data_IF_792201150985
#
_entry.id   IF_792201150985
#
_cell.length_a   1.000
_cell.length_b   1.000
_cell.length_c   1.000
_cell.angle_alpha   90.00
_cell.angle_beta   90.00
_cell.angle_gamma   90.00
#
_symmetry.space_group_name_H-M   'P 1'
#
loop_
_entity.id
_entity.type
_entity.pdbx_description
1 polymer ?
#
# COMPACT_ATOMS: atom_id res chain seq x y z
N UNK A 1 22.05 7.15 -61.24
CA UNK A 1 22.27 8.59 -60.48
C UNK A 1 22.39 7.89 -59.18
N UNK A 2 23.70 8.41 -58.99
CA UNK A 2 24.09 7.66 -57.37
C UNK A 2 24.09 8.98 -56.95
N UNK A 3 22.85 9.10 -55.95
CA UNK A 3 22.48 9.94 -54.79
C UNK A 3 23.69 10.55 -54.32
N UNK A 4 24.40 11.56 -54.71
CA UNK A 4 25.58 12.15 -53.21
C UNK A 4 25.16 12.24 -51.85
N UNK A 5 25.43 11.73 -51.06
CA UNK A 5 25.12 11.51 -49.59
C UNK A 5 25.06 13.00 -49.09
N UNK A 6 23.44 13.53 -48.65
CA UNK A 6 23.83 14.83 -48.21
C UNK A 6 24.29 15.24 -46.81
N UNK A 7 25.90 15.92 -46.61
CA UNK A 7 26.22 16.13 -45.84
C UNK A 7 25.74 17.80 -45.46
N UNK A 8 25.75 17.36 -43.70
CA UNK A 8 25.88 18.71 -43.01
C UNK A 8 26.71 19.86 -43.42
N UNK A 9 25.98 21.10 -43.15
CA UNK A 9 26.78 22.56 -43.02
C UNK A 9 26.43 22.86 -41.65
N UNK A 10 28.16 22.56 -41.00
CA UNK A 10 27.69 22.49 -39.54
C UNK A 10 27.77 24.81 -39.21
N UNK A 11 28.24 25.36 -40.08
CA UNK A 11 28.11 26.98 -39.73
C UNK A 11 26.68 27.01 -40.38
N UNK A 12 25.97 26.14 -40.39
CA UNK A 12 24.08 26.85 -41.13
C UNK A 12 23.11 26.19 -40.05
N UNK A 13 21.61 27.14 -40.15
CA UNK A 13 21.15 26.33 -39.05
C UNK A 13 20.57 25.21 -39.24
N UNK A 14 20.72 24.33 -38.38
CA UNK A 14 20.12 22.95 -38.61
C UNK A 14 19.44 22.20 -39.19
N UNK A 15 18.20 22.62 -38.08
CA UNK A 15 16.75 21.96 -37.57
C UNK A 15 16.25 21.77 -39.72
N UNK A 16 16.35 22.32 -40.58
CA UNK A 16 15.93 22.38 -41.97
C UNK A 16 17.08 21.52 -42.63
N UNK A 17 18.05 21.27 -42.16
CA UNK A 17 19.30 20.30 -42.89
C UNK A 17 19.24 18.98 -42.30
N UNK A 18 18.57 18.66 -40.76
CA UNK A 18 18.80 17.23 -40.76
C UNK A 18 18.07 16.64 -41.61
N UNK A 19 16.82 17.48 -41.40
CA UNK A 19 15.25 16.65 -42.94
C UNK A 19 15.94 16.11 -43.93
N UNK A 20 16.90 16.49 -44.22
CA UNK A 20 17.28 15.60 -45.83
C UNK A 20 18.61 14.82 -45.73
N UNK A 21 18.72 14.22 -44.24
CA UNK A 21 19.62 13.35 -44.16
C UNK A 21 18.89 11.99 -44.45
N UNK A 22 18.02 11.49 -44.62
CA UNK A 22 16.95 10.79 -44.99
C UNK A 22 17.20 9.15 -43.67
N UNK A 23 18.06 7.93 -44.65
CA UNK A 23 18.16 6.82 -44.07
C UNK A 23 19.48 6.99 -43.42
N UNK A 24 20.17 8.05 -43.62
CA UNK A 24 21.40 8.43 -42.73
C UNK A 24 21.21 9.05 -41.15
N UNK A 25 20.50 9.64 -41.27
CA UNK A 25 20.10 10.25 -39.83
C UNK A 25 20.19 9.29 -37.97
N UNK A 26 19.68 7.88 -38.32
CA UNK A 26 20.16 7.48 -37.01
C UNK A 26 21.33 6.70 -37.27
N UNK A 27 21.75 6.74 -37.97
CA UNK A 27 23.57 6.50 -37.99
C UNK A 27 24.31 7.61 -37.30
N UNK A 28 24.11 9.43 -37.83
CA UNK A 28 24.19 10.60 -37.62
C UNK A 28 24.17 10.67 -36.49
N UNK A 29 22.91 10.93 -35.76
CA UNK A 29 22.67 11.00 -34.68
C UNK A 29 23.25 10.57 -33.26
N UNK A 30 23.57 9.28 -34.03
CA UNK A 30 24.18 8.52 -32.39
C UNK A 30 25.89 8.54 -32.40
N UNK A 31 26.45 9.82 -33.75
CA UNK A 31 27.89 9.95 -33.33
C UNK A 31 27.53 11.27 -32.81
N UNK A 32 28.58 11.51 -31.87
CA UNK A 32 28.87 12.32 -31.13
C UNK A 32 29.66 13.62 -31.39
N UNK A 33 29.38 14.97 -32.12
CA UNK A 33 30.45 16.10 -32.68
C UNK A 33 30.60 16.34 -31.53
N UNK A 34 32.25 16.23 -30.67
CA UNK A 34 32.73 17.15 -29.70
C UNK A 34 33.51 18.55 -30.06
N UNK A 35 32.39 19.41 -29.46
CA UNK A 35 32.95 20.47 -30.18
C UNK A 35 32.82 21.83 -28.85
N UNK A 36 33.76 22.44 -28.44
CA UNK A 36 33.42 23.73 -27.81
C UNK A 36 32.66 25.23 -28.42
N UNK A 37 31.67 25.04 -29.85
CA UNK A 37 31.47 25.94 -30.33
C UNK A 37 29.80 24.91 -30.48
N UNK A 38 28.85 25.94 -30.36
CA UNK A 38 27.46 25.36 -29.82
C UNK A 38 26.56 25.79 -31.78
N UNK A 39 26.52 24.87 -31.96
CA UNK A 39 25.71 24.53 -33.19
C UNK A 39 23.92 25.51 -33.53
N UNK A 40 24.10 26.54 -34.39
CA UNK A 40 22.86 26.79 -34.03
C UNK A 40 21.68 26.04 -35.00
N UNK A 41 20.87 26.26 -34.06
CA UNK A 41 19.12 25.57 -34.78
C UNK A 41 18.52 25.93 -35.45
N UNK A 42 17.98 27.16 -35.29
CA UNK A 42 17.42 28.27 -36.30
C UNK A 42 18.21 29.19 -36.91
N UNK A 43 17.42 29.66 -37.80
CA UNK A 43 18.05 31.15 -38.74
C UNK A 43 18.02 32.28 -37.92
N UNK A 44 16.56 31.88 -37.64
CA UNK A 44 15.96 33.24 -36.56
C UNK A 44 16.18 33.48 -35.15
N UNK A 45 17.29 34.26 -34.89
CA UNK A 45 17.06 34.95 -33.51
C UNK A 45 16.15 34.37 -32.31
N UNK A 46 15.38 34.90 -32.56
CA UNK A 46 14.31 34.75 -31.43
C UNK A 46 14.29 32.95 -31.45
N UNK A 47 14.06 32.36 -32.61
CA UNK A 47 13.79 30.61 -32.10
C UNK A 47 15.21 30.04 -31.65
N UNK A 48 16.13 30.91 -32.44
CA UNK A 48 17.45 30.44 -31.47
C UNK A 48 17.57 30.47 -29.98
N UNK A 49 17.06 31.90 -29.85
CA UNK A 49 16.80 32.19 -28.41
C UNK A 49 16.12 31.13 -27.36
N UNK A 50 15.16 30.44 -28.02
CA UNK A 50 14.70 29.96 -27.16
C UNK A 50 14.84 28.59 -27.24
N UNK A 51 16.23 28.20 -27.91
CA UNK A 51 16.21 26.93 -27.86
C UNK A 51 17.67 26.94 -26.68
N UNK A 52 18.16 27.86 -26.04
CA UNK A 52 19.18 28.25 -25.53
C UNK A 52 18.75 28.44 -23.87
N UNK A 53 18.77 27.28 -23.33
CA UNK A 53 18.43 27.21 -21.55
C UNK A 53 20.03 27.00 -21.17
N UNK A 54 20.26 28.48 -19.79
CA UNK A 54 21.17 28.67 -19.08
C UNK A 54 20.93 27.18 -17.97
N UNK A 55 21.51 26.23 -17.67
CA UNK A 55 21.26 25.56 -16.45
C UNK A 55 21.06 26.23 -15.11
N UNK A 56 21.14 27.51 -14.95
CA UNK A 56 20.49 27.97 -13.54
C UNK A 56 19.56 28.70 -13.76
N UNK A 57 18.84 28.62 -14.94
CA UNK A 57 17.33 29.03 -15.06
C UNK A 57 16.63 28.39 -14.50
N UNK A 58 16.70 26.56 -14.71
CA UNK A 58 15.83 26.12 -13.73
C UNK A 58 15.67 26.20 -12.58
N UNK A 59 16.48 25.69 -11.79
CA UNK A 59 16.29 26.36 -10.10
C UNK A 59 15.49 27.88 -10.39
N UNK A 60 16.16 28.78 -10.85
CA UNK A 60 15.98 30.31 -10.59
C UNK A 60 14.53 30.63 -10.93
N UNK A 61 13.49 29.77 -12.09
CA UNK A 61 12.31 29.68 -12.32
C UNK A 61 11.42 29.10 -11.71
N UNK A 62 11.42 27.67 -11.06
CA UNK A 62 10.80 26.43 -10.33
C UNK A 62 11.48 26.76 -9.27
N UNK A 63 12.29 27.38 -8.47
CA UNK A 63 12.39 26.96 -7.31
C UNK A 63 11.53 28.10 -6.14
N UNK A 64 11.40 29.36 -6.99
CA UNK A 64 10.42 30.14 -5.88
C UNK A 64 8.91 30.09 -6.59
N UNK A 65 8.39 29.22 -7.50
CA UNK A 65 7.19 28.08 -7.70
C UNK A 65 6.78 27.57 -7.04
N UNK A 66 7.99 26.54 -6.67
CA UNK A 66 7.86 25.42 -5.02
C UNK A 66 7.73 26.10 -4.11
N UNK A 67 8.67 27.24 -3.48
CA UNK A 67 8.19 27.83 -2.38
C UNK A 67 7.55 28.53 -1.79
N UNK A 68 6.56 29.17 -2.90
CA UNK A 68 5.28 30.02 -2.79
C UNK A 68 4.75 28.79 -2.94
N UNK A 69 4.43 27.39 -3.65
CA UNK A 69 3.37 26.37 -3.12
C UNK A 69 3.45 25.74 -2.17
N UNK A 70 4.35 25.58 -1.59
CA UNK A 70 4.86 25.09 -0.26
C UNK A 70 4.62 25.61 0.62
N UNK A 71 4.62 27.35 0.73
CA UNK A 71 4.08 28.50 1.79
C UNK A 71 2.78 28.97 2.01
N UNK A 72 2.46 28.25 1.00
CA UNK A 72 0.81 28.57 0.79
C UNK A 72 -0.14 26.72 1.34
N UNK A 73 0.74 25.67 1.82
CA UNK A 73 0.45 24.56 1.98
C UNK A 73 -0.59 24.70 2.70
N UNK A 74 -0.29 25.27 4.30
CA UNK A 74 -1.14 26.22 5.07
C UNK A 74 -2.40 26.73 4.90
N UNK A 75 -2.61 27.41 3.99
CA UNK A 75 -3.93 27.86 3.47
C UNK A 75 -4.75 27.42 2.59
N UNK A 76 -3.64 26.59 1.78
CA UNK A 76 -4.84 25.60 1.29
C UNK A 76 -5.45 24.84 1.89
N UNK A 77 -4.70 23.82 3.08
CA UNK A 77 -5.16 22.89 3.57
C UNK A 77 -6.56 23.67 4.69
N UNK A 78 -6.12 25.10 5.11
CA UNK A 78 -7.13 25.80 5.85
C UNK A 78 -8.56 25.67 5.13
N UNK A 79 -8.37 26.19 3.94
CA UNK A 79 -9.53 26.22 2.61
C UNK A 79 -10.34 24.65 2.39
N UNK A 80 -9.46 23.83 2.93
CA UNK A 80 -9.62 22.34 1.75
C UNK A 80 -10.06 21.75 3.31
N UNK A 81 -10.28 22.06 4.66
CA UNK A 81 -10.48 21.06 5.71
C UNK A 81 -9.97 21.72 7.00
N UNK A 82 -9.32 22.40 7.01
CA UNK A 82 -8.69 23.06 8.28
C UNK A 82 -9.76 24.12 9.11
N UNK A 83 -10.32 24.56 8.21
CA UNK A 83 -11.48 25.59 8.98
C UNK A 83 -12.41 24.95 9.46
N UNK A 84 -13.05 23.68 9.27
CA UNK A 84 -13.78 23.19 9.36
C UNK A 84 -13.53 22.44 10.52
N UNK A 85 -12.23 22.37 11.14
CA UNK A 85 -11.62 21.30 11.99
C UNK A 85 -11.74 22.59 12.71
N UNK A 86 -11.42 24.05 12.94
CA UNK A 86 -11.60 24.89 13.33
C UNK A 86 -12.87 25.66 14.03
N UNK A 87 -13.74 25.57 13.74
CA UNK A 87 -14.89 25.97 13.59
C UNK A 87 -15.92 25.01 13.34
N UNK A 88 -16.17 23.07 13.50
CA UNK A 88 -16.80 22.27 13.25
C UNK A 88 -18.55 22.51 13.40
N UNK A 89 -19.08 23.63 14.16
CA UNK A 89 -20.30 23.78 14.02
C UNK A 89 -20.72 24.88 13.11
N UNK A 90 -19.95 25.32 12.14
CA UNK A 90 -20.18 26.41 11.40
C UNK A 90 -20.41 25.68 10.18
N UNK A 91 -22.88 25.37 10.31
CA UNK A 91 -23.32 24.41 9.29
C UNK A 91 -22.64 25.17 7.17
N UNK A 92 -22.26 26.64 7.58
CA UNK A 92 -21.82 26.56 6.04
C UNK A 92 -20.72 26.89 5.86
N UNK A 93 -19.47 26.28 6.57
CA UNK A 93 -18.24 25.84 5.93
C UNK A 93 -17.95 24.13 6.38
N UNK A 94 -18.94 23.33 6.29
CA UNK A 94 -18.76 21.70 6.91
C UNK A 94 -18.58 21.16 5.52
N UNK A 95 -19.26 20.98 4.10
CA UNK A 95 -19.75 20.71 2.92
C UNK A 95 -18.60 21.24 2.05
N UNK A 96 -18.35 20.60 1.70
CA UNK A 96 -16.69 21.14 0.29
C UNK A 96 -17.64 21.65 -0.54
N UNK A 97 -17.32 22.81 -1.22
CA UNK A 97 -17.58 23.71 -1.68
C UNK A 97 -17.46 23.67 -3.44
N UNK A 98 -18.86 23.45 -4.18
CA UNK A 98 -18.83 23.03 -5.32
C UNK A 98 -17.55 23.42 -6.79
N UNK A 99 -17.16 24.45 -6.64
CA UNK A 99 -15.95 25.06 -7.07
C UNK A 99 -14.80 24.16 -7.00
N UNK A 100 -14.17 23.92 -5.81
CA UNK A 100 -13.50 23.55 -5.07
C UNK A 100 -13.33 22.01 -5.99
N UNK A 101 -14.69 20.80 -5.33
CA UNK A 101 -15.17 19.99 -5.63
C UNK A 101 -14.85 19.70 -7.20
N UNK A 102 -15.44 20.53 -8.46
CA UNK A 102 -15.19 20.70 -10.04
C UNK A 102 -13.68 20.38 -10.32
N UNK A 103 -12.73 20.75 -9.42
CA UNK A 103 -11.44 21.08 -9.61
C UNK A 103 -10.93 19.28 -9.30
N UNK A 104 -10.96 19.58 -8.17
CA UNK A 104 -10.65 17.89 -7.64
C UNK A 104 -11.51 16.66 -8.83
N UNK A 105 -12.61 16.46 -8.88
CA UNK A 105 -13.40 15.76 -9.82
C UNK A 105 -13.23 15.91 -11.22
N UNK A 106 -12.15 17.19 -11.87
CA UNK A 106 -11.76 16.95 -13.03
C UNK A 106 -10.50 16.08 -13.33
N UNK A 107 -9.56 16.56 -12.11
CA UNK A 107 -8.74 15.41 -11.89
C UNK A 107 -8.47 14.52 -11.59
N UNK A 108 -9.63 13.99 -11.32
CA UNK A 108 -10.00 12.32 -10.73
C UNK A 108 -10.42 11.77 -11.87
N UNK A 109 -11.25 12.45 -12.95
CA UNK A 109 -11.74 12.05 -14.53
C UNK A 109 -10.66 11.74 -15.01
N UNK A 110 -9.53 12.83 -15.46
CA UNK A 110 -8.27 12.34 -16.19
C UNK A 110 -7.99 10.94 -15.46
N UNK A 111 -7.75 10.95 -14.63
CA UNK A 111 -6.68 9.64 -13.78
C UNK A 111 -7.36 8.26 -14.09
N UNK A 112 -8.80 8.35 -13.93
CA UNK A 112 -9.54 6.80 -14.29
C UNK A 112 -9.70 6.95 -15.79
N UNK A 113 -9.63 7.85 -16.40
CA UNK A 113 -9.83 7.52 -17.65
C UNK A 113 -8.25 6.89 -18.48
N UNK A 114 -7.16 7.85 -18.17
CA UNK A 114 -5.80 7.00 -17.90
C UNK A 114 -6.20 5.37 -17.74
N UNK A 115 -6.72 5.06 -16.91
CA UNK A 115 -5.92 3.69 -15.93
C UNK A 115 -7.61 2.73 -16.00
N UNK A 116 -8.23 2.94 -16.95
CA UNK A 116 -9.53 2.15 -16.69
C UNK A 116 -10.01 2.25 -18.15
N UNK A 117 -10.61 0.98 -18.81
CA UNK A 117 -11.34 0.87 -20.48
C UNK A 117 -12.33 2.28 -20.29
N UNK A 118 -12.47 2.51 -21.96
CA UNK A 118 -13.29 3.93 -21.93
C UNK A 118 -14.72 3.49 -21.60
N UNK A 119 -15.11 2.46 -21.93
CA UNK A 119 -16.72 1.46 -21.53
C UNK A 119 -16.48 2.01 -19.95
N UNK A 120 -16.15 1.81 -18.98
CA UNK A 120 -16.23 1.40 -17.77
C UNK A 120 -16.12 3.01 -16.98
N UNK A 121 -14.77 4.05 -17.10
CA UNK A 121 -14.45 5.21 -16.50
C UNK A 121 -15.69 5.68 -16.39
N UNK A 122 -16.88 5.88 -16.74
CA UNK A 122 -17.90 7.00 -16.75
C UNK A 122 -18.34 6.14 -15.43
N UNK A 123 -18.71 5.10 -15.44
CA UNK A 123 -19.73 4.27 -14.30
C UNK A 123 -18.69 4.32 -12.71
N UNK A 124 -17.21 4.19 -13.00
CA UNK A 124 -16.59 4.30 -12.03
C UNK A 124 -16.55 6.22 -11.34
N UNK A 125 -16.30 6.86 -12.46
CA UNK A 125 -16.56 8.35 -12.20
C UNK A 125 -18.44 8.81 -11.60
N UNK A 126 -18.87 7.89 -11.45
CA UNK A 126 -20.49 8.64 -11.31
C UNK A 126 -20.40 7.80 -10.11
N UNK A 127 -19.93 6.43 -9.59
CA UNK A 127 -20.26 5.97 -8.63
C UNK A 127 -19.10 6.56 -7.48
N UNK A 128 -17.86 7.22 -8.50
CA UNK A 128 -17.32 7.70 -7.27
C UNK A 128 -17.70 9.42 -6.82
N UNK A 129 -18.33 9.72 -7.33
CA UNK A 129 -19.47 10.91 -7.73
C UNK A 129 -20.65 11.04 -6.86
N UNK A 130 -21.34 10.02 -7.03
CA UNK A 130 -22.19 9.09 -6.04
C UNK A 130 -21.93 9.18 -4.26
N UNK A 131 -20.66 8.58 -4.28
CA UNK A 131 -20.04 8.49 -3.22
C UNK A 131 -19.63 9.85 -2.51
N UNK A 132 -19.01 10.63 -3.00
CA UNK A 132 -18.95 11.87 -2.60
C UNK A 132 -19.87 12.76 -2.02
N UNK A 133 -21.28 12.64 -2.83
CA UNK A 133 -22.42 13.26 -2.13
C UNK A 133 -22.85 12.53 -0.82
N UNK A 134 -22.65 11.50 -0.80
CA UNK A 134 -23.18 10.49 0.44
C UNK A 134 -22.16 11.06 1.50
N UNK A 135 -21.21 11.05 1.21
CA UNK A 135 -20.05 11.41 2.22
C UNK A 135 -20.22 12.90 2.96
N UNK A 136 -20.62 13.91 1.73
CA UNK A 136 -20.75 15.39 2.13
C UNK A 136 -22.51 15.33 3.21
N UNK A 137 -23.30 14.74 2.71
CA UNK A 137 -24.49 14.78 3.52
C UNK A 137 -24.40 14.17 4.75
N UNK A 138 -23.41 13.29 4.62
CA UNK A 138 -23.52 12.04 5.99
C UNK A 138 -22.66 12.90 6.73
N UNK A 139 -21.10 13.68 7.04
CA UNK A 139 -20.99 14.64 7.18
C UNK A 139 -21.17 15.93 7.75
N UNK A 140 -22.23 16.59 7.01
CA UNK A 140 -23.18 17.67 7.59
C UNK A 140 -23.92 17.00 8.50
N UNK A 141 -25.11 15.84 8.36
CA UNK A 141 -25.69 15.05 9.29
C UNK A 141 -24.97 14.92 10.55
N UNK A 142 -23.92 14.36 10.47
CA UNK A 142 -23.38 13.57 11.78
C UNK A 142 -23.13 14.96 12.41
N UNK A 143 -22.95 16.48 12.26
CA UNK A 143 -22.77 17.82 12.78
C UNK A 143 -23.79 18.18 13.27
N UNK A 144 -24.24 18.28 12.96
CA UNK A 144 -26.17 19.43 12.71
C UNK A 144 -27.33 18.36 12.75
N UNK A 145 -27.25 17.24 12.71
CA UNK A 145 -28.63 16.22 12.77
C UNK A 145 -28.70 15.79 14.17
N UNK A 146 -29.57 15.56 14.47
CA UNK A 146 -29.72 14.57 15.99
C UNK A 146 -29.63 13.35 15.65
N UNK A 147 -28.59 12.77 15.24
CA UNK A 147 -28.30 11.32 15.10
C UNK A 147 -29.12 10.75 16.30
N UNK A 148 -29.95 10.00 16.07
CA UNK A 148 -30.85 9.24 17.00
C UNK A 148 -29.34 8.12 17.03
N UNK A 149 -29.54 6.78 18.02
CA UNK A 149 -29.22 5.91 18.24
C UNK A 149 -28.75 4.64 17.27
N UNK A 150 -27.68 5.46 16.11
CA UNK A 150 -28.07 5.11 14.83
C UNK A 150 -26.73 5.38 14.05
N UNK A 151 -25.86 6.02 14.34
CA UNK A 151 -24.46 6.88 13.65
C UNK A 151 -24.02 5.09 13.84
N UNK A 152 -23.39 4.59 12.67
CA UNK A 152 -22.51 3.44 12.59
C UNK A 152 -21.09 3.42 13.90
N UNK A 153 -20.98 2.37 14.60
CA UNK A 153 -20.37 2.19 15.55
C UNK A 153 -18.66 2.83 15.49
N UNK A 154 -18.16 2.27 13.84
CA UNK A 154 -17.57 2.52 13.23
C UNK A 154 -16.98 4.07 12.82
N UNK A 155 -18.14 5.00 12.43
CA UNK A 155 -17.83 6.62 12.44
C UNK A 155 -17.71 6.94 13.83
N UNK A 156 -18.44 6.57 15.12
CA UNK A 156 -17.94 7.24 16.03
C UNK A 156 -16.76 7.42 16.69
N UNK A 157 -15.77 6.10 15.70
CA UNK A 157 -13.98 6.12 16.65
C UNK A 157 -13.23 6.76 16.17
N UNK A 158 -14.12 7.31 15.27
CA UNK A 158 -13.14 8.71 14.40
C UNK A 158 -13.13 10.09 15.43
N UNK A 159 -14.48 10.28 16.20
CA UNK A 159 -14.48 11.18 17.00
C UNK A 159 -13.30 11.18 18.43
N UNK A 160 -12.43 9.66 19.05
CA UNK A 160 -11.70 9.81 19.73
C UNK A 160 -10.62 10.30 19.75
N UNK A 161 -10.28 10.62 19.01
CA UNK A 161 -8.72 11.91 18.39
C UNK A 161 -7.33 10.37 18.92
N UNK A 162 -6.86 11.82 19.58
CA UNK A 162 -5.89 11.12 20.11
C UNK A 162 -5.78 9.61 21.17
N UNK A 163 -7.33 9.75 21.73
CA UNK A 163 -8.09 8.88 23.00
C UNK A 163 -8.28 6.95 22.09
N UNK A 164 -7.72 7.75 20.79
CA UNK A 164 -8.09 6.18 19.44
C UNK A 164 -6.97 5.19 19.98
N UNK A 165 -6.26 5.16 20.01
CA UNK A 165 -4.87 4.37 19.80
C UNK A 165 -4.72 3.48 21.47
N UNK A 166 -5.03 3.86 22.42
CA UNK A 166 -5.11 3.76 23.93
C UNK A 166 -6.26 2.73 23.36
N UNK A 167 -7.33 3.57 23.19
CA UNK A 167 -8.88 2.31 23.09
C UNK A 167 -8.74 1.83 22.56
N UNK A 168 -8.09 1.58 21.31
CA UNK A 168 -8.40 0.15 20.51
C UNK A 168 -7.91 -1.02 20.56
N UNK A 169 -6.64 -0.98 21.45
CA UNK A 169 -6.07 -1.86 21.79
C UNK A 169 -6.55 -2.35 22.97
N UNK A 170 -7.37 -2.02 23.68
CA UNK A 170 -7.77 -2.25 24.72
C UNK A 170 -9.13 -3.94 24.58
N UNK A 171 -8.38 -4.95 24.54
CA UNK A 171 -9.56 -6.03 23.71
C UNK A 171 -10.67 -5.96 24.59
N UNK A 172 -11.50 -6.25 24.23
CA UNK A 172 -12.82 -6.93 24.52
C UNK A 172 -13.14 -8.03 24.41
N UNK A 173 -13.40 -8.80 25.55
CA UNK A 173 -13.33 -10.60 24.95
C UNK A 173 -14.80 -10.91 25.40
N UNK A 174 -15.47 -10.99 23.83
CA UNK A 174 -17.05 -10.79 23.53
C UNK A 174 -17.09 -11.84 22.22
N UNK A 175 -17.86 -12.52 22.35
CA UNK A 175 -18.34 -13.28 20.96
C UNK A 175 -18.87 -12.40 20.16
N UNK A 176 -20.43 -11.72 20.10
CA UNK A 176 -20.60 -10.84 20.14
C UNK A 176 -20.03 -9.46 19.59
N UNK A 177 -19.82 -9.03 17.97
CA UNK A 177 -18.68 -8.22 17.90
C UNK A 177 -20.01 -6.98 17.64
N UNK A 178 -19.29 -5.46 17.22
CA UNK A 178 -20.06 -3.96 17.21
C UNK A 178 -20.80 -4.30 15.83
N UNK A 179 -22.15 -3.29 16.01
CA UNK A 179 -22.66 -3.14 14.93
C UNK A 179 -21.94 -2.25 14.52
N UNK A 180 -21.71 -2.40 12.94
CA UNK A 180 -21.47 -1.28 12.34
C UNK A 180 -22.14 -0.02 11.61
N UNK A 181 -23.40 -0.60 10.87
CA UNK A 181 -24.52 -0.15 10.21
C UNK A 181 -25.90 -0.44 10.75
N UNK A 182 -26.22 0.89 10.79
CA UNK A 182 -27.98 0.84 11.15
C UNK A 182 -28.66 -0.59 10.11
N UNK A 183 -28.58 -0.33 8.75
CA UNK A 183 -28.87 -1.23 7.84
C UNK A 183 -28.42 -2.79 7.99
N UNK A 184 -29.58 -3.45 8.23
CA UNK A 184 -28.79 -4.81 7.70
C UNK A 184 -27.77 -5.44 6.43
N UNK A 185 -28.81 -4.51 5.43
CA UNK A 185 -27.62 -4.87 3.88
C UNK A 185 -26.15 -4.48 4.27
N UNK A 186 -26.14 -3.54 4.28
CA UNK A 186 -24.81 -2.67 4.87
C UNK A 186 -24.15 -3.57 6.01
N UNK A 187 -24.58 -3.48 7.26
CA UNK A 187 -24.08 -4.42 8.32
C UNK A 187 -23.88 -6.04 7.61
N UNK A 188 -24.84 -7.05 6.58
CA UNK A 188 -24.10 -7.78 5.76
C UNK A 188 -23.06 -8.15 5.34
N UNK A 189 -22.81 -6.87 4.63
CA UNK A 189 -21.66 -6.82 4.01
C UNK A 189 -19.90 -6.69 4.90
N UNK A 190 -20.22 -6.28 6.35
CA UNK A 190 -19.46 -6.40 7.17
C UNK A 190 -19.11 -7.75 7.83
N UNK A 191 -19.82 -8.92 7.67
CA UNK A 191 -19.87 -9.53 8.38
C UNK A 191 -19.32 -10.88 7.56
N UNK A 192 -18.30 -11.46 7.65
CA UNK A 192 -17.82 -12.73 6.39
C UNK A 192 -17.23 -13.87 6.95
N UNK A 193 -18.07 -14.56 7.25
CA UNK A 193 -17.70 -16.25 7.49
C UNK A 193 -16.05 -16.38 6.81
N UNK A 194 -15.06 -17.16 7.61
CA UNK A 194 -13.70 -17.52 7.73
C UNK A 194 -14.37 -18.61 6.02
N UNK A 195 -14.76 -19.28 5.80
CA UNK A 195 -15.10 -20.20 4.42
C UNK A 195 -14.90 -19.64 3.41
N UNK A 196 -15.75 -18.39 3.79
CA UNK A 196 -15.86 -17.61 2.08
C UNK A 196 -14.61 -16.97 1.46
N UNK A 197 -13.44 -17.17 2.21
CA UNK A 197 -12.05 -16.47 1.88
C UNK A 197 -12.06 -17.62 0.64
N UNK A 198 -11.81 -19.24 1.43
CA UNK A 198 -11.15 -19.95 0.33
C UNK A 198 -12.38 -20.13 -0.94
N UNK A 199 -13.57 -19.95 -0.91
CA UNK A 199 -14.91 -20.33 -1.70
C UNK A 199 -14.52 -19.54 -2.89
N UNK A 200 -14.51 -18.07 -2.32
CA UNK A 200 -14.16 -17.07 -3.58
C UNK A 200 -12.51 -17.13 -4.01
N UNK A 201 -11.76 -17.25 -3.29
CA UNK A 201 -10.45 -17.13 -3.80
C UNK A 201 -9.71 -18.27 -4.35
N UNK A 202 -10.29 -19.10 -3.94
CA UNK A 202 -9.29 -20.97 -4.88
C UNK A 202 -10.06 -20.90 -6.10
N UNK A 203 -11.38 -20.20 -6.46
CA UNK A 203 -11.34 -20.23 -7.82
C UNK A 203 -10.54 -19.57 -8.95
N UNK A 204 -10.46 -18.28 -8.31
CA UNK A 204 -9.17 -17.40 -9.02
C UNK A 204 -7.88 -17.81 -8.90
N UNK A 205 -7.49 -18.84 -8.15
CA UNK A 205 -6.59 -19.02 -7.97
C UNK A 205 -6.34 -20.14 -9.29
N UNK A 206 -7.26 -21.06 -8.87
CA UNK A 206 -7.17 -22.09 -10.26
C UNK A 206 -6.95 -21.40 -11.34
N UNK A 207 -8.03 -20.41 -11.56
CA UNK A 207 -8.18 -20.13 -13.05
C UNK A 207 -6.49 -19.62 -13.47
N UNK A 208 -5.88 -18.75 -12.60
CA UNK A 208 -4.23 -18.67 -12.99
C UNK A 208 -3.42 -19.26 -13.31
N UNK A 209 -3.56 -20.58 -12.56
CA UNK A 209 -3.22 -21.37 -12.56
C UNK A 209 -3.08 -22.09 -14.35
N UNK A 210 -4.54 -22.49 -14.65
CA UNK A 210 -5.25 -22.70 -15.82
C UNK A 210 -4.87 -21.87 -17.20
N UNK A 211 -4.51 -20.62 -16.74
CA UNK A 211 -4.58 -19.44 -17.14
C UNK A 211 -2.47 -19.60 -17.96
N UNK A 212 -1.50 -20.29 -17.04
CA UNK A 212 -0.27 -20.68 -16.74
C UNK A 212 -0.01 -21.46 -17.89
N UNK A 213 -0.84 -22.90 -17.20
CA UNK A 213 -0.70 -23.90 -18.51
C UNK A 213 -1.04 -23.62 -19.63
N UNK A 214 -2.50 -22.77 -20.12
CA UNK A 214 -2.14 -22.26 -21.51
C UNK A 214 -1.37 -21.49 -22.13
N UNK A 215 -0.57 -20.78 -21.44
CA UNK A 215 0.42 -20.29 -21.45
C UNK A 215 1.89 -21.09 -22.06
N UNK A 216 1.73 -22.52 -22.38
CA UNK A 216 2.42 -23.30 -22.27
C UNK A 216 3.66 -23.74 -20.72
N UNK A 217 3.74 -23.35 -19.85
CA UNK A 217 4.06 -23.34 -19.17
C UNK A 217 4.34 -25.26 -18.42
N UNK A 218 5.36 -25.32 -18.00
CA UNK A 218 5.45 -27.10 -17.20
C UNK A 218 4.88 -26.71 -15.94
N UNK A 219 4.26 -28.10 -15.71
CA UNK A 219 3.68 -27.85 -14.26
C UNK A 219 4.54 -27.37 -13.17
N UNK A 220 6.17 -28.11 -13.54
CA UNK A 220 7.02 -27.68 -12.48
C UNK A 220 7.13 -26.33 -12.31
N UNK A 221 7.24 -25.52 -13.56
CA UNK A 221 7.64 -23.91 -13.39
C UNK A 221 6.58 -23.26 -12.94
N UNK A 222 5.11 -23.85 -13.10
CA UNK A 222 3.97 -23.25 -12.73
C UNK A 222 3.94 -23.04 -11.36
N UNK A 223 4.53 -24.59 -10.58
CA UNK A 223 4.51 -24.71 -8.95
C UNK A 223 6.06 -23.69 -8.48
N UNK A 224 6.82 -23.52 -9.22
CA UNK A 224 7.91 -22.44 -8.40
C UNK A 224 7.80 -21.28 -8.49
N UNK A 225 6.87 -21.02 -9.98
CA UNK A 225 6.17 -19.27 -9.68
C UNK A 225 5.15 -19.29 -9.04
N UNK A 226 4.51 -20.49 -8.37
CA UNK A 226 3.22 -20.04 -7.04
C UNK A 226 4.05 -19.94 -6.04
N UNK A 227 5.09 -20.78 -5.89
CA UNK A 227 5.99 -20.97 -4.53
C UNK A 227 6.25 -19.61 -4.39
N UNK A 228 6.92 -19.18 -5.35
CA UNK A 228 7.63 -17.51 -5.09
C UNK A 228 6.61 -16.79 -5.08
N UNK A 229 5.57 -16.30 -5.60
CA UNK A 229 4.21 -15.91 -5.24
C UNK A 229 3.80 -15.65 -3.67
N UNK A 230 4.01 -16.93 -3.06
CA UNK A 230 3.79 -17.05 -1.87
C UNK A 230 4.66 -16.65 -1.13
N UNK A 231 5.63 -16.19 -1.54
CA UNK A 231 6.71 -16.10 -0.84
C UNK A 231 6.53 -14.18 -0.76
N UNK A 232 6.46 -13.60 -1.83
CA UNK A 232 6.35 -12.55 -1.83
C UNK A 232 4.92 -12.15 -1.11
N UNK A 233 4.05 -12.80 -1.15
CA UNK A 233 2.80 -12.15 -0.14
C UNK A 233 3.54 -12.34 1.24
N UNK A 234 4.12 -12.91 1.93
CA UNK A 234 4.64 -13.46 2.98
C UNK A 234 5.64 -11.59 3.49
N UNK A 235 6.11 -11.34 2.38
CA UNK A 235 7.09 -10.23 2.75
C UNK A 235 5.67 -8.85 2.28
N UNK A 236 4.76 -8.83 1.80
CA UNK A 236 3.26 -7.68 2.17
C UNK A 236 2.87 -8.29 3.17
N UNK A 237 2.62 -9.38 3.25
CA UNK A 237 1.92 -9.62 4.70
C UNK A 237 2.57 -8.97 5.61
N UNK A 238 3.86 -9.08 6.12
CA UNK A 238 4.85 -8.29 7.17
C UNK A 238 4.65 -6.94 7.09
N UNK A 239 4.45 -6.51 6.06
CA UNK A 239 4.97 -4.38 5.48
C UNK A 239 3.09 -4.21 6.00
N UNK A 240 2.59 -4.43 4.86
CA UNK A 240 1.39 -4.11 5.98
C UNK A 240 0.41 -4.84 7.33
N UNK A 241 1.10 -5.89 7.68
CA UNK A 241 0.35 -5.59 9.08
C UNK A 241 1.38 -4.97 10.28
N UNK A 242 3.11 -4.43 9.78
CA UNK A 242 3.31 -3.79 10.64
C UNK A 242 3.22 -2.21 10.53
N UNK A 243 3.41 -1.99 9.47
CA UNK A 243 2.91 -0.30 9.06
C UNK A 243 1.95 0.01 8.30
N UNK A 244 1.34 -0.66 7.88
CA UNK A 244 -0.68 -0.47 8.16
C UNK A 244 -1.37 -0.45 8.67
N UNK A 245 -1.42 -2.13 9.27
CA UNK A 245 -2.49 -2.20 10.23
C UNK A 245 -1.64 -1.85 11.47
N UNK A 246 -1.05 -1.78 11.83
CA UNK A 246 -0.32 -0.96 13.06
C UNK A 246 0.00 0.70 12.98
N UNK A 247 -0.80 1.23 11.95
CA UNK A 247 -0.39 2.30 12.11
C UNK A 247 -0.84 3.87 13.26
N UNK A 248 -0.22 4.38 14.02
CA UNK A 248 -0.95 5.27 14.56
C UNK A 248 -1.65 6.74 14.16
N UNK A 249 -2.89 6.33 13.88
CA UNK A 249 -3.63 7.76 13.62
C UNK A 249 -4.38 8.74 14.48
N UNK A 250 -4.58 9.90 14.70
CA UNK A 250 -5.23 10.68 15.58
C UNK A 250 -6.21 12.03 14.56
N UNK A 251 -6.42 11.38 13.05
CA UNK A 251 -7.61 12.47 12.75
C UNK A 251 -8.61 11.36 12.50
N UNK A 252 -9.81 11.79 12.19
CA UNK A 252 -11.05 11.08 12.39
C UNK A 252 -11.16 10.04 11.27
N UNK A 253 -10.94 10.45 10.13
CA UNK A 253 -10.76 9.63 8.95
C UNK A 253 -9.46 8.57 9.47
N UNK A 254 -8.41 8.85 9.67
CA UNK A 254 -7.32 7.84 9.70
C UNK A 254 -7.52 6.86 10.83
N UNK A 255 -8.02 7.49 12.09
CA UNK A 255 -8.83 6.83 12.98
C UNK A 255 -10.10 5.83 12.72
N UNK A 256 -10.83 5.82 12.19
CA UNK A 256 -12.32 4.80 10.86
C UNK A 256 -11.55 4.29 9.99
N UNK A 257 -10.27 4.86 9.37
CA UNK A 257 -9.86 3.66 8.15
C UNK A 257 -8.79 2.64 9.04
N UNK A 258 -8.34 3.07 10.06
CA UNK A 258 -7.83 2.05 11.07
C UNK A 258 -8.64 1.07 11.31
N UNK A 259 -9.33 1.69 11.99
CA UNK A 259 -10.67 0.84 13.02
C UNK A 259 -10.95 -0.27 11.78
N UNK A 260 -11.33 0.37 10.59
CA UNK A 260 -11.96 -0.63 9.85
C UNK A 260 -11.21 -1.87 9.43
N UNK A 261 -10.09 -1.42 9.12
CA UNK A 261 -8.92 -1.85 8.26
C UNK A 261 -8.26 -3.54 9.32
N UNK A 262 -8.12 -3.38 10.53
CA UNK A 262 -7.76 -3.77 11.68
C UNK A 262 -7.81 -3.60 13.10
N UNK A 263 -8.46 -2.15 13.14
CA UNK A 263 -8.03 -1.56 14.86
C UNK A 263 -9.81 -2.16 15.08
N UNK A 264 -10.59 -2.99 14.95
CA UNK A 264 -11.93 -3.67 14.83
C UNK A 264 -11.92 -4.53 15.39
N UNK A 265 -10.35 -5.94 15.10
CA UNK A 265 -10.07 -6.93 14.81
C UNK A 265 -9.31 -7.30 16.52
N UNK A 266 -8.10 -5.55 16.64
CA UNK A 266 -7.60 -5.99 18.42
C UNK A 266 -8.68 -5.63 19.56
N UNK A 267 -10.08 -4.59 18.83
CA UNK A 267 -10.88 -4.27 20.13
C UNK A 267 -11.89 -5.45 20.44
N UNK A 268 -11.83 -6.53 19.17
CA UNK A 268 -13.02 -7.86 19.34
C UNK A 268 -12.48 -8.69 18.83
N UNK A 269 -11.45 -9.01 19.56
CA UNK A 269 -10.65 -10.25 18.77
C UNK A 269 -10.97 -12.03 18.50
N UNK A 270 -12.52 -12.08 19.40
CA UNK A 270 -13.39 -13.00 19.63
C UNK A 270 -14.49 -12.75 18.62
N UNK A 271 -14.52 -11.74 17.40
CA UNK A 271 -15.63 -11.95 15.95
C UNK A 271 -15.30 -12.04 15.51
N UNK A 272 -15.82 -13.72 15.78
CA UNK A 272 -15.17 -14.44 14.00
C UNK A 272 -16.31 -14.22 12.81
N UNK A 273 -16.99 -13.01 12.59
CA UNK A 273 -17.52 -12.52 11.44
C UNK A 273 -16.82 -11.10 10.90
N UNK A 274 -15.78 -10.76 11.32
CA UNK A 274 -14.50 -9.55 11.58
C UNK A 274 -13.39 -9.65 11.61
N UNK A 275 -12.94 -11.06 11.78
CA UNK A 275 -11.25 -11.45 11.82
C UNK A 275 -10.89 -11.34 10.17
N UNK A 276 -11.51 -12.07 9.38
CA UNK A 276 -11.13 -12.23 8.22
C UNK A 276 -11.43 -10.92 7.22
N UNK A 277 -10.14 -10.98 6.13
CA UNK A 277 -10.46 -9.40 5.45
C UNK A 277 -11.90 -9.56 4.22
N UNK A 278 -12.55 -8.79 4.09
CA UNK A 278 -13.67 -8.81 3.97
C UNK A 278 -13.13 -8.59 1.79
N UNK A 279 -13.96 -10.19 1.48
CA UNK A 279 -13.64 -10.29 -0.25
C UNK A 279 -14.16 -9.36 -0.49
N UNK A 280 -15.10 -8.51 -0.65
CA UNK A 280 -15.70 -7.31 -1.63
C UNK A 280 -14.12 -5.79 -1.42
N UNK A 281 -13.59 -5.81 -0.36
CA UNK A 281 -12.26 -5.30 -0.48
C UNK A 281 -11.22 -6.14 -0.98
N UNK A 282 -11.18 -7.13 -0.62
CA UNK A 282 -9.92 -7.73 -0.95
C UNK A 282 -10.03 -7.62 -2.79
N UNK A 283 -11.04 -7.76 -3.68
CA UNK A 283 -11.79 -8.06 -4.67
C UNK A 283 -11.19 -6.23 -5.41
N UNK A 284 -11.43 -5.31 -4.83
CA UNK A 284 -10.74 -4.25 -5.07
C UNK A 284 -9.71 -3.99 -5.16
N UNK A 285 -8.68 -4.45 -4.18
CA UNK A 285 -7.36 -4.69 -3.79
C UNK A 285 -6.55 -5.35 -5.00
N UNK A 286 -7.37 -6.26 -5.30
CA UNK A 286 -6.61 -7.56 -6.88
C UNK A 286 -6.62 -6.64 -7.66
N UNK A 287 -7.20 -5.54 -8.28
CA UNK A 287 -7.09 -4.82 -9.61
C UNK A 287 -5.67 -3.91 -9.07
N UNK A 288 -5.05 -2.78 -8.63
CA UNK A 288 -3.97 -2.38 -8.11
C UNK A 288 -2.86 -3.54 -8.22
N UNK A 289 -2.71 -4.17 -7.41
CA UNK A 289 -1.64 -5.61 -7.26
C UNK A 289 -1.76 -6.72 -8.66
N UNK A 290 -2.67 -6.96 -9.89
CA UNK A 290 -3.08 -7.32 -10.85
C UNK A 290 -1.63 -6.56 -11.52
N UNK A 291 -2.06 -5.41 -11.60
CA UNK A 291 -1.54 -4.21 -12.53
C UNK A 291 0.23 -4.22 -11.99
N UNK A 292 0.03 -4.00 -10.10
CA UNK A 292 2.00 -3.99 -10.50
C UNK A 292 2.51 -5.46 -10.43
N UNK A 293 1.73 -6.71 -10.27
CA UNK A 293 2.62 -7.77 -11.19
C UNK A 293 2.98 -7.69 -12.29
N UNK A 294 1.78 -6.84 -12.93
CA UNK A 294 1.98 -7.13 -14.50
C UNK A 294 3.38 -5.99 -14.98
N UNK A 295 3.45 -5.33 -14.17
CA UNK A 295 4.64 -4.21 -14.27
C UNK A 295 5.73 -4.94 -14.45
N UNK A 296 6.10 -5.35 -13.05
CA UNK A 296 7.61 -6.25 -12.48
C UNK A 296 7.70 -7.70 -13.61
N UNK A 297 6.62 -8.53 -13.79
CA UNK A 297 6.59 -9.70 -14.60
C UNK A 297 5.84 -9.90 -15.78
N UNK A 298 6.67 -10.56 -16.63
CA UNK A 298 5.80 -10.51 -17.71
C UNK A 298 4.83 -11.05 -18.40
N UNK A 299 3.87 -10.79 -19.54
CA UNK A 299 2.70 -11.42 -19.40
C UNK A 299 2.42 -12.78 -18.94
N UNK A 300 3.65 -13.65 -19.56
CA UNK A 300 3.57 -14.88 -19.57
C UNK A 300 3.78 -15.51 -17.81
N UNK A 301 4.50 -14.82 -16.84
CA UNK A 301 4.30 -15.02 -15.67
C UNK A 301 3.74 -14.81 -14.66
N UNK A 302 2.87 -13.29 -15.14
CA UNK A 302 1.70 -12.77 -14.56
C UNK A 302 0.79 -13.69 -13.34
N UNK A 303 0.16 -14.74 -14.60
CA UNK A 303 -0.85 -14.96 -14.08
C UNK A 303 -0.53 -16.06 -12.50
N UNK A 304 0.20 -16.73 -13.19
CA UNK A 304 1.29 -17.46 -11.88
C UNK A 304 1.45 -16.93 -10.45
N UNK A 305 2.72 -15.65 -10.93
CA UNK A 305 2.95 -14.95 -9.78
C UNK A 305 1.77 -14.16 -8.94
N UNK A 306 0.66 -13.59 -9.63
CA UNK A 306 -0.98 -13.27 -8.72
C UNK A 306 -1.43 -14.17 -8.11
N UNK A 307 -1.68 -15.47 -8.97
CA UNK A 307 -2.36 -16.61 -8.15
C UNK A 307 -1.59 -17.66 -7.17
N UNK A 308 0.18 -17.21 -6.85
CA UNK A 308 0.96 -17.36 -5.76
C UNK A 308 0.52 -16.34 -4.82
N UNK A 309 0.42 -15.48 -4.85
CA UNK A 309 0.84 -14.16 -3.99
C UNK A 309 -1.07 -14.18 -3.44
N UNK A 310 -1.77 -14.59 -3.97
CA UNK A 310 -3.36 -14.95 -3.76
C UNK A 310 -3.78 -16.23 -2.84
N UNK A 311 -2.99 -17.28 -3.34
CA UNK A 311 -2.89 -18.32 -2.41
C UNK A 311 -2.38 -18.23 -1.12
N UNK A 312 -1.36 -17.45 -1.36
CA UNK A 312 -0.76 -16.69 0.33
C UNK A 312 -1.25 -16.17 0.84
N UNK A 313 -2.42 -15.30 0.66
CA UNK A 313 -3.29 -14.67 1.40
C UNK A 313 -4.22 -15.43 1.78
N UNK A 314 -4.83 -16.20 0.85
CA UNK A 314 -5.70 -17.18 1.55
C UNK A 314 -5.69 -18.41 2.81
N UNK A 315 -4.19 -18.85 2.54
CA UNK A 315 -3.58 -19.16 3.28
C UNK A 315 -3.36 -18.57 4.80
N UNK A 316 -2.61 -17.21 4.55
CA UNK A 316 -2.93 -16.25 6.02
C UNK A 316 -4.36 -15.91 6.69
N UNK A 317 -5.36 -15.78 6.05
CA UNK A 317 -6.29 -15.29 6.23
C UNK A 317 -7.07 -16.48 7.06
N UNK A 318 -6.97 -17.64 6.81
CA UNK A 318 -7.59 -18.87 7.20
C UNK A 318 -6.82 -19.53 8.58
N UNK A 319 -5.56 -19.53 7.90
CA UNK A 319 -4.64 -19.75 9.41
C UNK A 319 -4.58 -18.56 10.51
N UNK A 320 -5.26 -17.26 10.15
CA UNK A 320 -5.07 -15.99 11.27
C UNK A 320 -5.98 -16.75 11.97
N UNK A 321 -7.53 -16.61 11.43
CA UNK A 321 -8.76 -17.24 11.73
C UNK A 321 -8.97 -18.51 12.77
N UNK A 322 -7.76 -19.27 12.40
CA UNK A 322 -7.53 -21.06 13.02
C UNK A 322 -6.74 -20.41 14.21
N UNK A 323 -6.22 -19.28 14.32
CA UNK A 323 -5.34 -19.07 15.57
C UNK A 323 -5.74 -18.45 16.39
N UNK A 324 -7.29 -17.93 16.11
CA UNK A 324 -8.46 -17.00 17.22
C UNK A 324 -8.97 -18.37 17.87
N UNK A 325 -9.45 -18.97 16.67
CA UNK A 325 -10.98 -19.54 16.77
C UNK A 325 -10.73 -21.47 17.32
N UNK A 326 -9.51 -21.74 16.81
CA UNK A 326 -9.29 -22.97 16.50
C UNK A 326 -8.70 -23.44 17.81
N UNK A 327 -8.33 -24.89 17.68
CA UNK A 327 -7.63 -25.41 18.93
C UNK A 327 -6.72 -26.43 18.39
N UNK A 328 -5.68 -25.67 18.12
CA UNK A 328 -4.15 -26.75 17.42
C UNK A 328 -3.74 -27.47 18.51
N UNK A 329 -3.72 -29.09 18.02
CA UNK A 329 -3.47 -30.51 18.48
C UNK A 329 -1.48 -30.71 18.33
N UNK A 330 -0.93 -30.00 17.68
CA UNK A 330 0.68 -30.47 17.20
C UNK A 330 1.44 -28.81 17.87
N UNK A 331 2.17 -29.37 18.06
CA UNK A 331 3.32 -28.03 18.50
C UNK A 331 3.75 -26.78 17.52
N UNK A 332 3.99 -26.58 16.62
CA UNK A 332 4.26 -25.63 15.87
C UNK A 332 2.75 -24.87 15.98
N UNK A 333 1.84 -25.02 15.68
CA UNK A 333 0.57 -23.99 15.87
C UNK A 333 0.37 -23.81 17.02
N UNK A 334 0.13 -24.46 18.06
CA UNK A 334 0.23 -24.39 19.34
C UNK A 334 1.11 -23.16 19.93
N UNK A 335 2.67 -23.09 19.50
CA UNK A 335 3.34 -22.10 19.37
C UNK A 335 2.93 -20.56 18.93
N UNK A 336 2.84 -20.83 17.21
CA UNK A 336 2.29 -19.72 16.74
C UNK A 336 1.11 -19.41 17.07
N UNK A 337 -0.15 -19.86 18.01
CA UNK A 337 -0.94 -19.29 18.83
C UNK A 337 -0.70 -18.43 19.93
N UNK A 338 0.18 -19.07 20.83
CA UNK A 338 0.73 -18.49 21.92
C UNK A 338 1.46 -16.94 21.70
N UNK A 339 2.45 -17.10 20.48
CA UNK A 339 3.22 -16.10 19.89
C UNK A 339 2.43 -14.75 19.65
N UNK A 340 1.26 -15.72 18.50
CA UNK A 340 0.03 -14.32 17.90
C UNK A 340 -0.18 -13.23 19.35
N UNK A 341 -1.17 -14.27 20.57
CA UNK A 341 -1.16 -13.52 21.61
C UNK A 341 -0.22 -12.65 22.48
N UNK A 342 0.71 -12.92 22.37
CA UNK A 342 1.94 -12.28 23.13
C UNK A 342 1.88 -11.07 22.29
N UNK A 343 2.00 -10.93 21.26
CA UNK A 343 2.35 -10.52 19.97
C UNK A 343 1.31 -8.96 19.79
N UNK A 344 0.40 -9.59 19.96
CA UNK A 344 -0.72 -8.66 19.35
C UNK A 344 -0.90 -7.49 20.95
N UNK A 345 -0.44 -7.52 22.08
CA UNK A 345 -0.65 -6.31 23.18
C UNK A 345 0.88 -5.98 23.16
N UNK A 346 1.87 -6.61 22.80
CA UNK A 346 3.00 -5.93 22.76
C UNK A 346 3.54 -4.81 21.62
N UNK A 347 3.06 -5.19 20.50
CA UNK A 347 3.25 -3.68 19.53
C UNK A 347 2.68 -2.47 20.02
N UNK A 348 1.96 -2.50 21.36
CA UNK A 348 0.85 -1.40 21.87
C UNK A 348 1.51 -0.33 22.53
N UNK A 349 2.59 -1.32 23.56
CA UNK A 349 3.57 -0.29 24.29
C UNK A 349 5.01 0.51 23.72
N UNK A 350 4.25 1.75 23.66
CA UNK A 350 5.95 2.38 22.91
C UNK A 350 6.95 1.93 23.76
N UNK A 351 8.11 1.61 23.59
CA UNK A 351 8.93 0.93 23.96
C UNK A 351 9.14 1.78 25.54
N UNK A 352 9.27 0.92 26.93
CA UNK A 352 9.54 1.04 27.85
C UNK A 352 10.54 1.65 28.19
N UNK A 353 10.74 2.90 28.89
CA UNK A 353 11.72 3.71 29.35
C UNK A 353 11.81 2.76 30.65
N UNK A 354 13.42 2.20 30.52
CA UNK A 354 14.02 1.26 31.38
C UNK A 354 14.40 1.41 32.66
N UNK A 355 12.83 1.39 33.82
CA UNK A 355 13.13 1.63 34.95
C UNK A 355 13.71 0.10 35.51
N UNK A 356 14.29 0.31 36.19
CA UNK A 356 15.74 -1.11 36.60
C UNK A 356 15.33 -1.95 37.70
N UNK A 357 13.90 -2.36 37.24
CA UNK A 357 13.27 -3.50 38.64
C UNK A 357 12.68 -4.50 38.00
N UNK A 358 12.77 -5.01 36.76
CA UNK A 358 11.81 -6.22 36.06
C UNK A 358 13.47 -7.36 35.57
N UNK A 359 14.01 -7.66 36.48
CA UNK A 359 15.32 -8.76 36.11
C UNK A 359 14.95 -10.47 36.19
N UNK A 360 13.62 -10.48 36.66
CA UNK A 360 13.74 -11.93 37.55
C UNK A 360 12.52 -12.64 36.40
N UNK A 361 12.34 -12.07 35.30
CA UNK A 361 11.25 -13.19 34.37
C UNK A 361 11.87 -13.74 33.01
N UNK A 362 13.25 -13.62 33.18
CA UNK A 362 13.95 -14.62 32.00
C UNK A 362 15.39 -15.40 32.73
N UNK A 363 14.53 -16.26 33.30
CA UNK A 363 15.28 -17.34 33.61
C UNK A 363 14.99 -18.89 33.94
N UNK A 364 14.20 -19.23 32.64
CA UNK A 364 13.30 -20.37 32.92
C UNK A 364 13.27 -21.09 31.00
N UNK A 365 14.04 -20.44 30.18
CA UNK A 365 13.71 -21.18 28.97
C UNK A 365 15.60 -20.89 28.26
N UNK A 366 16.49 -20.53 29.28
CA UNK A 366 17.73 -20.47 28.19
C UNK A 366 18.81 -21.59 28.88
N UNK A 367 18.14 -23.23 28.33
CA UNK A 367 18.61 -24.51 28.25
C UNK A 367 18.37 -25.16 27.32
N UNK A 368 18.60 -25.01 25.80
CA UNK A 368 19.24 -25.96 24.84
C UNK A 368 19.98 -25.38 23.84
N UNK A 369 21.23 -25.45 23.65
CA UNK A 369 21.98 -25.30 22.41
C UNK A 369 21.88 -24.25 21.93
N UNK A 370 23.05 -23.60 21.69
CA UNK A 370 24.17 -23.20 19.89
C UNK A 370 24.17 -23.05 19.17
N UNK A 371 24.89 -21.77 18.76
CA UNK A 371 25.52 -21.89 17.83
C UNK A 371 25.04 -20.74 16.44
N UNK A 372 26.15 -20.00 16.00
CA UNK A 372 26.49 -19.20 15.28
C UNK A 372 25.20 -17.69 14.03
N UNK A 373 25.31 -16.60 15.40
CA UNK A 373 25.46 -15.32 14.51
C UNK A 373 27.13 -14.97 13.87
N UNK A 374 27.20 -14.86 12.63
CA UNK A 374 28.21 -14.25 11.85
C UNK A 374 28.21 -12.63 12.04
N UNK A 375 28.94 -11.74 12.79
CA UNK A 375 28.63 -10.46 12.58
C UNK A 375 29.86 -9.92 12.16
N UNK A 376 29.66 -8.91 11.04
CA UNK A 376 30.27 -8.35 10.20
C UNK A 376 29.77 -6.52 10.30
N UNK A 377 30.83 -5.77 10.88
CA UNK A 377 30.39 -4.72 11.31
C UNK A 377 31.60 -3.66 10.01
N UNK A 378 30.65 -2.99 9.52
CA UNK A 378 31.22 -1.61 8.52
C UNK A 378 31.44 -0.41 9.06
N UNK A 379 32.38 -0.71 9.92
CA UNK A 379 32.69 0.65 10.58
C UNK A 379 34.01 1.30 9.85
N UNK A 380 33.27 2.62 8.27
CA UNK A 380 34.07 3.31 8.31
C UNK A 380 34.02 3.95 7.11
N UNK A 381 33.48 5.19 7.29
CA UNK A 381 33.20 6.22 7.25
C UNK A 381 32.61 7.86 8.15
N UNK A 382 33.54 8.62 8.69
CA UNK A 382 33.81 9.43 9.43
C UNK A 382 32.81 9.42 10.25
N UNK A 383 33.70 9.40 11.75
CA UNK A 383 33.61 9.83 13.19
C UNK A 383 32.90 10.79 13.64
N UNK A 384 31.50 10.77 14.02
CA UNK A 384 30.76 11.04 14.53
C UNK A 384 29.52 10.89 15.44
N UNK A 385 29.93 9.60 16.10
CA UNK A 385 28.40 9.08 17.22
C UNK A 385 28.50 8.98 18.73
N UNK A 386 28.60 9.94 19.37
CA UNK A 386 28.86 9.49 20.68
C UNK A 386 27.07 9.08 20.71
N UNK A 387 26.60 7.90 21.24
CA UNK A 387 25.42 6.95 20.99
C UNK A 387 25.54 5.64 20.97
N UNK A 388 25.19 4.65 21.22
CA UNK A 388 25.60 3.23 21.30
C UNK A 388 24.66 2.84 20.30
N UNK A 389 25.83 2.18 19.86
CA UNK A 389 25.10 1.06 18.17
C UNK A 389 23.71 0.43 18.44
N UNK A 390 22.75 0.66 18.27
CA UNK A 390 21.45 -0.18 18.51
C UNK A 390 21.81 -1.36 17.56
N UNK A 391 21.66 -2.53 18.13
CA UNK A 391 21.19 -4.18 17.68
C UNK A 391 19.92 -4.04 16.81
N UNK A 392 20.68 -4.26 15.33
CA UNK A 392 19.74 -4.87 14.86
C UNK A 392 19.16 -6.04 15.19
N UNK A 393 18.33 -6.18 16.02
CA UNK A 393 17.75 -7.69 16.19
C UNK A 393 17.21 -8.11 15.16
N UNK A 394 17.62 -8.86 14.56
CA UNK A 394 16.78 -10.05 13.55
C UNK A 394 15.49 -9.90 14.22
N UNK A 395 14.43 -9.66 14.08
CA UNK A 395 12.95 -9.54 14.62
C UNK A 395 12.69 -10.78 13.85
N UNK A 396 12.90 -12.15 14.83
CA UNK A 396 12.25 -13.62 14.91
C UNK A 396 10.86 -13.75 14.25
N UNK A 397 10.11 -12.68 13.54
CA UNK A 397 8.43 -12.76 13.41
C UNK A 397 8.68 -12.53 11.53
N UNK A 398 9.20 -13.90 11.31
CA UNK A 398 8.83 -14.57 10.42
C UNK A 398 7.85 -15.63 10.28
N UNK A 399 6.78 -14.71 9.90
CA UNK A 399 5.33 -15.11 9.20
C UNK A 399 4.82 -16.38 9.44
N UNK A 400 3.13 -15.91 10.04
CA UNK A 400 1.84 -16.73 10.31
C UNK A 400 2.28 -17.93 8.65
N UNK A 401 2.15 -17.53 7.81
CA UNK A 401 2.24 -18.18 6.51
C UNK A 401 3.38 -19.17 6.62
N UNK A 402 4.83 -18.81 7.22
CA UNK A 402 5.83 -19.41 6.55
C UNK A 402 6.41 -20.44 7.65
N UNK A 403 5.97 -20.54 8.79
CA UNK A 403 5.64 -21.22 10.11
C UNK A 403 5.42 -22.89 9.69
N UNK A 404 4.21 -22.38 8.45
CA UNK A 404 3.31 -23.66 8.13
C UNK A 404 4.08 -24.37 7.06
N UNK A 405 4.44 -23.39 6.01
CA UNK A 405 5.61 -24.42 5.45
C UNK A 405 6.71 -25.88 5.31
N UNK A 406 7.45 -25.20 6.27
CA UNK A 406 8.38 -26.05 7.12
C UNK A 406 7.86 -26.86 7.67
N UNK A 407 6.31 -27.00 8.32
CA UNK A 407 6.17 -28.30 8.87
C UNK A 407 5.54 -29.55 7.56
N UNK A 408 5.67 -29.49 6.59
CA UNK A 408 5.81 -30.60 5.41
C UNK A 408 7.01 -30.99 5.16
N UNK A 409 8.40 -30.91 5.45
CA UNK A 409 9.67 -31.52 5.48
C UNK A 409 9.99 -32.17 6.65
N UNK A 410 9.25 -32.64 7.28
CA UNK A 410 10.38 -32.85 8.86
C UNK A 410 9.23 -34.33 8.91
N UNK A 411 8.04 -34.40 8.70
CA UNK A 411 6.83 -35.73 8.64
C UNK A 411 7.22 -36.87 7.20
N UNK A 412 8.61 -36.56 6.76
CA UNK A 412 8.78 -37.83 5.70
C UNK A 412 9.11 -39.00 6.37
N UNK A 413 8.49 -39.34 7.44
CA UNK A 413 8.84 -40.53 7.69
C UNK A 413 8.19 -41.64 7.75
N UNK A 414 8.51 -42.40 6.51
CA UNK A 414 7.46 -43.38 6.23
C UNK A 414 8.28 -44.79 7.57
N UNK A 415 7.53 -45.42 8.42
CA UNK A 415 7.00 -46.46 9.09
C UNK A 415 6.58 -46.38 10.94
#
# INVERSE_FOLDING_TARGET
>A
MVRQDFTLDMNKPLVFQVGHLGEAYEEWVHKPIVGKERPRLFENDILEFLTLTVWWAVPVIWLPVVCWSVSRGNTIHYLLHGCHHKHPMDGLRLVFPPAGAAIIAALLWYMIKLTTPSAIAPALFGGGLLGYVMYDCTHYYVHHGKPDKGVPSSLKVGHLGEAYQEWVHQPIASKEGPRFFESDFWEFLTKNQWWVIPLIWLPVVCWSISLSVRMGHTPLHIALMMVFGILIWTLIEYTLHRFLFHINTKSYWGNTIHYLLHGCHHKHPMDGLRLVFPPAATAVLCVPFWNLVKLIFTPSLTPAMFGGGLLGYVMYDVTHYYLHHGQPTSEIPRNLKSYEKDVEPSYTKGRPEIDGTLSNIVSTYDSASDDETIDICESCWKNECEGGCAPIVVDRGLLVSFSILLSTQENGGFS
#
